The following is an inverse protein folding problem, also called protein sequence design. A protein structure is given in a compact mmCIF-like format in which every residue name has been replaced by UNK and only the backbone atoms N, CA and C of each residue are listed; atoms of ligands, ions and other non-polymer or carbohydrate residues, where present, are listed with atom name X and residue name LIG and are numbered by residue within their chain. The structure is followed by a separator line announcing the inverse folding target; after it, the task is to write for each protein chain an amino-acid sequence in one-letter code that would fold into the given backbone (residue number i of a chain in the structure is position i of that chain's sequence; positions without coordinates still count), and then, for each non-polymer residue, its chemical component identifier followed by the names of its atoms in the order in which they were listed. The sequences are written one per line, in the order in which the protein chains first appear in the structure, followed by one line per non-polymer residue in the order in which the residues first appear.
data_IF_881921542352
#
_entry.id   IF_881921542352
#
_cell.length_a   1.000
_cell.length_b   1.000
_cell.length_c   1.000
_cell.angle_alpha   90.00
_cell.angle_beta   90.00
_cell.angle_gamma   90.00
#
_symmetry.space_group_name_H-M   'P 1'
#
loop_
_entity.id
_entity.type
_entity.pdbx_description
1 polymer ?
#
# COMPACT_ATOMS: atom_id res chain seq x y z
N UNK A 1 2.14 37.01 4.91
CA UNK A 1 3.02 35.58 5.12
C UNK A 1 1.23 35.24 4.60
N UNK A 2 1.23 34.93 3.01
CA UNK A 2 0.09 33.93 2.46
C UNK A 2 0.40 32.68 3.09
N UNK A 3 -0.74 32.12 3.38
CA UNK A 3 -0.60 30.70 4.11
C UNK A 3 -1.62 30.27 3.18
N UNK A 4 -2.10 30.20 2.53
CA UNK A 4 -2.37 29.71 1.19
C UNK A 4 -1.60 29.38 0.38
N UNK A 5 -0.47 30.06 0.42
CA UNK A 5 0.34 29.60 -0.66
C UNK A 5 0.70 28.50 -0.07
N UNK A 6 1.82 28.88 0.84
CA UNK A 6 2.21 27.48 1.54
C UNK A 6 1.30 25.98 1.51
N UNK A 7 -0.39 26.02 1.58
CA UNK A 7 -0.95 25.02 1.07
C UNK A 7 -1.39 24.51 -0.29
N UNK A 8 -0.91 25.47 -0.97
CA UNK A 8 -1.31 24.69 -2.06
C UNK A 8 0.43 23.76 -3.03
N UNK A 9 1.54 24.53 -2.30
CA UNK A 9 2.81 23.79 -2.51
C UNK A 9 2.98 22.28 -2.35
N UNK A 10 2.21 22.11 -0.32
CA UNK A 10 2.07 21.43 0.02
C UNK A 10 1.25 20.14 -0.66
N UNK A 11 0.62 20.72 -0.97
CA UNK A 11 -0.99 19.54 -1.50
C UNK A 11 -0.48 19.53 -3.12
N UNK A 12 0.48 20.15 -3.79
CA UNK A 12 1.12 20.28 -4.91
C UNK A 12 2.53 19.00 -5.07
N UNK A 13 2.61 18.54 -3.98
CA UNK A 13 4.14 18.03 -3.37
C UNK A 13 3.20 16.83 -3.68
N UNK A 14 2.25 16.54 -2.84
CA UNK A 14 1.77 14.87 -2.91
C UNK A 14 1.44 14.63 -3.99
N UNK A 15 0.74 15.83 -4.93
CA UNK A 15 0.58 15.10 -6.93
C UNK A 15 1.55 14.77 -7.52
N UNK A 16 2.62 15.86 -7.24
CA UNK A 16 4.12 15.56 -8.27
C UNK A 16 4.50 14.24 -7.55
N UNK A 17 5.07 13.82 -6.19
CA UNK A 17 5.16 12.50 -6.18
C UNK A 17 4.58 11.02 -6.95
N UNK A 18 2.71 11.29 -7.47
CA UNK A 18 2.46 10.61 -7.88
C UNK A 18 2.19 10.27 -9.31
N UNK A 19 2.61 12.13 -9.83
CA UNK A 19 2.68 12.21 -11.13
C UNK A 19 3.74 11.82 -12.12
N UNK A 20 4.03 10.57 -11.88
CA UNK A 20 5.56 10.22 -12.27
C UNK A 20 4.95 8.34 -12.93
N UNK A 21 5.53 7.27 -13.78
CA UNK A 21 4.61 6.23 -14.26
C UNK A 21 5.88 5.37 -13.55
N UNK A 22 7.23 5.94 -13.18
CA UNK A 22 8.06 4.86 -12.54
C UNK A 22 7.37 4.57 -11.04
N UNK A 23 7.45 5.89 -10.74
CA UNK A 23 6.77 6.12 -9.02
C UNK A 23 5.57 4.91 -8.94
N UNK A 24 4.75 5.47 -9.95
CA UNK A 24 2.89 4.29 -9.51
C UNK A 24 3.52 3.21 -9.86
N UNK A 25 4.51 2.51 -10.35
CA UNK A 25 4.69 1.17 -11.03
C UNK A 25 5.27 0.34 -9.27
N UNK A 26 6.47 1.25 -8.70
CA UNK A 26 6.64 0.96 -7.96
C UNK A 26 5.96 1.15 -6.03
N UNK A 27 4.90 1.87 -6.08
CA UNK A 27 3.82 2.15 -5.39
C UNK A 27 3.52 0.89 -5.75
N UNK A 28 2.57 0.23 -6.47
CA UNK A 28 1.88 -0.81 -6.80
C UNK A 28 2.55 -1.99 -6.52
N UNK A 29 4.00 -1.46 -6.88
CA UNK A 29 4.74 -3.07 -6.37
C UNK A 29 4.59 -3.60 -5.15
N UNK A 30 4.30 -2.47 -4.06
CA UNK A 30 4.56 -2.26 -3.17
C UNK A 30 2.55 -2.51 -2.17
N UNK A 31 1.99 -2.31 -2.81
CA UNK A 31 0.54 -1.94 -2.28
C UNK A 31 0.16 -3.13 -1.58
N UNK A 32 0.23 -4.31 -1.73
CA UNK A 32 -0.44 -5.45 -0.74
C UNK A 32 1.12 -5.80 0.32
N UNK A 33 2.44 -5.79 0.05
CA UNK A 33 3.27 -6.10 1.12
C UNK A 33 4.73 -5.04 1.17
N UNK A 34 5.30 -5.50 1.82
CA UNK A 34 6.89 -4.85 1.85
C UNK A 34 7.68 -5.46 0.85
N UNK A 35 8.81 -5.08 0.33
CA UNK A 35 9.72 -5.85 -0.58
C UNK A 35 11.24 -4.73 -0.39
N UNK A 36 11.82 -5.62 -0.46
CA UNK A 36 13.58 -5.06 -0.56
C UNK A 36 13.62 -4.67 -2.25
N UNK A 37 14.62 -4.13 -2.26
CA UNK A 37 15.18 -3.36 -3.62
C UNK A 37 14.93 -4.71 -4.45
N UNK A 38 15.26 -5.74 -4.47
CA UNK A 38 15.88 -6.84 -6.09
C UNK A 38 14.24 -7.43 -5.64
N UNK A 39 13.85 -7.50 -4.91
CA UNK A 39 12.18 -8.07 -5.31
C UNK A 39 10.96 -6.59 -6.16
N UNK A 40 11.72 -5.90 -5.86
CA UNK A 40 10.69 -4.51 -6.82
C UNK A 40 11.94 -4.91 -7.85
N UNK A 41 12.90 -4.66 -8.36
CA UNK A 41 13.19 -4.83 -9.34
C UNK A 41 12.67 -6.15 -10.20
N UNK A 42 12.59 -7.31 -9.60
CA UNK A 42 11.91 -8.20 -10.10
C UNK A 42 10.44 -8.08 -10.74
N UNK A 43 9.41 -7.49 -9.84
CA UNK A 43 8.21 -7.37 -10.05
C UNK A 43 8.39 -6.19 -11.11
N UNK A 44 9.40 -5.39 -11.02
CA UNK A 44 8.91 -3.84 -11.80
C UNK A 44 9.58 -4.30 -13.15
N UNK A 45 10.53 -5.19 -13.42
CA UNK A 45 11.59 -5.03 -14.94
C UNK A 45 12.16 -3.79 -14.57
N UNK A 46 12.16 -3.39 -14.04
CA UNK A 46 13.04 -1.68 -14.12
C UNK A 46 14.99 -2.24 -13.50
N UNK A 47 15.37 -0.77 -14.30
CA UNK A 47 16.73 -0.96 -14.01
C UNK A 47 17.13 -0.60 -12.51
N UNK A 48 18.00 -1.46 -11.68
CA UNK A 48 18.43 -1.03 -10.25
C UNK A 48 19.09 0.02 -10.19
N UNK A 49 19.33 1.37 -10.77
CA UNK A 49 19.75 2.44 -10.66
C UNK A 49 18.54 3.43 -10.55
N UNK A 50 17.81 3.21 -11.71
CA UNK A 50 16.00 3.91 -11.91
C UNK A 50 15.28 3.72 -10.18
N UNK A 51 15.28 2.24 -10.01
CA UNK A 51 14.27 1.88 -8.93
C UNK A 51 15.01 2.39 -7.60
N UNK A 52 16.43 2.33 -7.56
CA UNK A 52 17.33 3.38 -6.10
C UNK A 52 16.93 4.61 -5.99
N UNK A 53 16.60 5.35 -7.71
CA UNK A 53 16.42 6.60 -7.44
C UNK A 53 15.14 7.45 -6.84
N UNK A 54 14.39 6.38 -7.38
CA UNK A 54 12.81 6.63 -7.27
C UNK A 54 12.32 6.16 -5.59
N UNK A 55 12.94 5.12 -4.82
CA UNK A 55 12.75 4.84 -3.72
C UNK A 55 13.08 5.82 -3.13
N UNK A 56 14.69 6.01 -2.70
CA UNK A 56 15.63 7.26 -2.69
C UNK A 56 14.38 8.78 -2.19
N UNK A 57 13.60 9.28 -3.32
CA UNK A 57 12.94 10.05 -3.67
C UNK A 57 11.36 9.50 -2.68
N UNK A 58 10.76 8.88 -3.10
CA UNK A 58 9.51 8.15 -2.82
C UNK A 58 9.66 8.27 -1.15
N UNK A 59 11.02 7.94 -0.41
CA UNK A 59 11.21 7.96 1.17
C UNK A 59 11.46 9.16 1.37
N UNK A 60 11.73 9.64 0.71
CA UNK A 60 12.61 11.40 1.63
C UNK A 60 11.05 12.45 1.00
N UNK A 61 10.04 11.99 0.39
CA UNK A 61 8.59 12.64 0.32
C UNK A 61 8.00 12.00 1.42
N UNK A 62 7.90 11.17 2.47
CA UNK A 62 7.41 10.12 3.21
C UNK A 62 6.59 9.40 2.74
N UNK A 63 6.17 8.90 1.25
CA UNK A 63 5.47 7.73 0.97
C UNK A 63 6.18 6.67 1.06
N UNK A 64 6.98 6.30 1.65
CA UNK A 64 7.76 4.81 1.27
C UNK A 64 8.04 4.93 3.33
N UNK A 65 8.31 3.95 3.94
CA UNK A 65 8.87 3.47 5.15
C UNK A 65 9.92 2.60 4.78
N UNK A 66 11.06 2.46 5.55
CA UNK A 66 11.45 1.36 5.34
C UNK A 66 12.77 0.73 6.48
N UNK A 67 13.15 -0.23 6.98
CA UNK A 67 13.62 -1.45 7.65
C UNK A 67 14.50 -1.56 7.27
N UNK A 68 15.80 -2.14 7.53
CA UNK A 68 16.93 -3.06 7.32
C UNK A 68 16.41 -4.16 8.61
N UNK A 69 16.92 -5.30 7.30
CA UNK A 69 17.13 -6.57 7.91
C UNK A 69 18.50 -7.55 6.86
N UNK A 70 19.51 -7.09 8.04
CA UNK A 70 20.73 -8.01 7.18
C UNK A 70 21.71 -7.00 6.49
N UNK A 71 21.69 -7.28 5.31
CA UNK A 71 22.55 -6.83 4.14
C UNK A 71 21.31 -5.93 3.22
N UNK A 72 19.98 -6.15 3.42
CA UNK A 72 18.38 -5.33 2.58
C UNK A 72 18.10 -4.34 3.38
N UNK A 73 17.44 -4.22 2.48
CA UNK A 73 16.42 -2.91 2.92
C UNK A 73 15.01 -3.39 2.33
N UNK A 74 14.17 -2.96 3.09
CA UNK A 74 12.29 -3.53 3.07
C UNK A 74 11.94 -1.81 3.17
N UNK A 75 11.28 -1.97 1.60
CA UNK A 75 10.31 -0.83 1.76
C UNK A 75 8.99 -1.11 1.92
N UNK A 76 7.90 -0.34 2.28
CA UNK A 76 6.42 -0.58 2.16
C UNK A 76 5.81 0.95 2.30
N UNK A 77 4.92 1.16 1.67
CA UNK A 77 4.25 2.53 1.99
C UNK A 77 3.51 2.84 3.44
N UNK A 78 3.93 3.99 3.43
CA UNK A 78 3.83 4.76 4.74
C UNK A 78 2.81 4.90 4.94
N UNK A 79 1.35 5.48 4.18
CA UNK A 79 0.62 5.68 4.55
C UNK A 79 -0.66 5.26 2.95
N UNK A 80 -1.89 4.56 3.81
CA UNK A 80 -2.72 3.81 2.79
C UNK A 80 -3.11 5.21 2.03
N UNK A 81 -3.34 6.32 2.04
CA UNK A 81 -3.80 7.22 1.35
C UNK A 81 -3.38 7.26 -0.12
N UNK A 82 -2.24 7.20 0.09
CA UNK A 82 -1.85 7.37 -1.60
C UNK A 82 -2.08 5.86 -2.29
N UNK A 83 -2.51 4.77 -1.84
CA UNK A 83 -2.80 3.77 -2.00
C UNK A 83 -4.23 3.85 -3.06
N UNK A 84 -5.19 4.95 -1.93
CA UNK A 84 -6.73 5.44 -2.15
C UNK A 84 -7.00 6.09 -2.87
N UNK A 85 -5.45 6.80 -3.09
CA UNK A 85 -5.77 8.02 -4.13
C UNK A 85 -5.62 7.42 -5.38
N UNK A 86 -4.58 6.76 -5.94
CA UNK A 86 -3.95 6.00 -6.89
C UNK A 86 -5.39 5.00 -7.55
N UNK A 87 -5.59 4.46 -6.38
CA UNK A 87 -7.07 3.79 -6.90
C UNK A 87 -8.30 4.32 -7.62
N UNK A 88 -8.71 5.35 -6.50
CA UNK A 88 -9.61 6.19 -7.12
C UNK A 88 -9.72 7.19 -8.26
N UNK A 89 -8.22 7.41 -8.48
CA UNK A 89 -7.71 8.07 -9.85
C UNK A 89 -7.87 6.98 -11.14
N UNK A 90 -7.33 6.36 -10.93
CA UNK A 90 -7.39 4.42 -11.79
C UNK A 90 -9.32 4.21 -11.96
N UNK A 91 -10.00 4.19 -11.18
CA UNK A 91 -11.14 4.20 -11.18
C UNK A 91 -11.74 5.35 -12.47
N UNK A 92 -11.50 6.44 -11.98
CA UNK A 92 -12.33 7.86 -12.82
C UNK A 92 -11.40 7.62 -14.30
N UNK A 93 -10.10 7.28 -14.28
CA UNK A 93 -9.37 7.14 -15.97
C UNK A 93 -10.05 6.32 -16.35
N UNK A 94 -10.06 5.06 -15.82
CA UNK A 94 -11.11 3.67 -16.71
C UNK A 94 -12.50 3.96 -16.43
N UNK A 95 -13.25 4.84 -16.32
CA UNK A 95 -14.55 5.06 -16.49
C UNK A 95 -14.72 6.10 -17.61
N UNK A 96 -13.60 6.99 -17.96
CA UNK A 96 -13.88 7.82 -19.16
C UNK A 96 -13.87 7.65 -20.68
N UNK A 97 -13.37 5.63 -20.40
CA UNK A 97 -13.08 5.14 -21.59
C UNK A 97 -12.65 5.47 -23.33
N UNK A 98 -12.24 6.76 -23.21
CA UNK A 98 -11.53 7.39 -23.97
C UNK A 98 -10.14 6.86 -24.74
N UNK A 99 -9.23 5.93 -24.21
CA UNK A 99 -7.92 5.43 -24.11
C UNK A 99 -7.93 3.93 -24.99
N UNK A 100 -7.55 4.38 -26.32
CA UNK A 100 -8.09 3.69 -27.27
C UNK A 100 -7.31 2.15 -26.80
N UNK A 101 -6.19 2.92 -26.21
CA UNK A 101 -4.34 2.19 -26.15
C UNK A 101 -4.36 1.38 -25.16
N UNK A 102 -5.42 1.48 -24.05
CA UNK A 102 -5.35 0.48 -22.93
C UNK A 102 -6.67 0.16 -22.44
N UNK A 103 -6.68 -1.25 -22.06
CA UNK A 103 -7.74 -2.19 -22.39
C UNK A 103 -8.53 -1.88 -21.05
N UNK A 104 -9.93 -1.72 -20.81
CA UNK A 104 -10.60 -1.70 -19.75
C UNK A 104 -10.13 -2.79 -18.36
N UNK A 105 -9.69 -3.93 -18.98
CA UNK A 105 -9.46 -4.79 -18.28
C UNK A 105 -8.39 -4.56 -17.23
N UNK A 106 -7.33 -4.26 -18.15
CA UNK A 106 -5.87 -3.38 -17.61
C UNK A 106 -5.88 -2.17 -16.35
N UNK A 107 -6.93 -1.83 -16.48
CA UNK A 107 -7.39 -0.40 -15.26
C UNK A 107 -8.09 -1.25 -14.23
N UNK A 108 -8.92 -2.50 -14.56
CA UNK A 108 -9.76 -3.01 -13.77
C UNK A 108 -8.45 -4.09 -12.78
N UNK A 109 -7.88 -4.33 -13.20
CA UNK A 109 -6.62 -4.72 -12.40
C UNK A 109 -5.72 -4.13 -12.18
N UNK A 110 -5.54 -3.42 -12.52
CA UNK A 110 -4.84 -2.45 -11.43
C UNK A 110 -5.17 -1.84 -9.93
N UNK A 111 -6.43 -1.69 -10.40
CA UNK A 111 -7.61 -1.14 -9.02
C UNK A 111 -7.82 -2.18 -8.18
N UNK A 112 -8.15 -3.35 -8.76
CA UNK A 112 -8.05 -4.97 -7.41
C UNK A 112 -6.78 -4.79 -6.61
N UNK A 113 -5.20 -4.82 -7.24
CA UNK A 113 -4.28 -4.85 -6.79
C UNK A 113 -4.10 -3.97 -6.08
N UNK A 114 -4.73 -2.83 -6.17
CA UNK A 114 -5.06 -1.42 -5.17
C UNK A 114 -5.31 -1.59 -4.20
N UNK A 115 -6.84 -2.70 -3.77
CA UNK A 115 -7.48 -3.12 -2.95
C UNK A 115 -7.13 -3.36 -1.95
N UNK A 116 -7.30 -3.27 -0.67
CA UNK A 116 -7.27 -3.56 0.43
C UNK A 116 -7.45 -5.39 0.67
N UNK A 117 -6.69 -6.15 0.59
CA UNK A 117 -7.21 -7.04 0.98
C UNK A 117 -8.18 -7.53 2.31
N UNK A 118 -9.25 -7.93 2.28
CA UNK A 118 -9.93 -8.16 3.61
C UNK A 118 -9.02 -9.42 4.51
N UNK A 119 -8.30 -9.28 5.65
CA UNK A 119 -7.68 -9.92 6.35
C UNK A 119 -8.70 -11.07 6.96
N UNK A 120 -8.40 -12.44 7.02
CA UNK A 120 -9.77 -13.11 7.12
C UNK A 120 -9.72 -13.19 8.68
N UNK A 121 -11.20 -12.98 8.76
CA UNK A 121 -11.51 -12.81 10.12
C UNK A 121 -11.69 -13.51 11.13
N UNK A 122 -10.15 -13.63 11.75
CA UNK A 122 -9.71 -14.42 12.83
C UNK A 122 -11.01 -14.65 13.64
N UNK A 123 -11.62 -16.15 13.54
CA UNK A 123 -12.69 -16.85 14.51
C UNK A 123 -12.10 -16.51 15.66
N UNK A 124 -12.80 -16.05 16.53
CA UNK A 124 -12.53 -15.56 18.08
C UNK A 124 -12.79 -17.01 18.38
N UNK A 125 -12.21 -17.75 18.62
CA UNK A 125 -12.60 -19.53 19.58
C UNK A 125 -12.87 -18.57 20.69
N UNK A 126 -14.67 -19.43 20.76
CA UNK A 126 -15.43 -18.98 22.08
C UNK A 126 -14.66 -19.61 23.40
N UNK A 127 -14.09 -18.96 23.99
CA UNK A 127 -13.94 -19.43 25.48
C UNK A 127 -14.95 -20.55 25.95
N UNK A 128 -14.39 -21.41 26.18
CA UNK A 128 -15.42 -22.76 26.77
C UNK A 128 -14.91 -22.61 28.29
N UNK A 129 -15.79 -22.09 28.85
CA UNK A 129 -15.83 -21.81 30.12
C UNK A 129 -15.88 -23.46 31.04
N UNK A 130 -14.98 -23.53 31.61
CA UNK A 130 -14.63 -24.72 32.25
C UNK A 130 -15.52 -25.03 33.32
N UNK A 131 -16.35 -26.34 33.28
CA UNK A 131 -17.33 -27.35 34.11
C UNK A 131 -17.64 -26.48 35.78
N UNK A 132 -18.59 -25.92 36.05
CA UNK A 132 -18.88 -25.88 37.58
C UNK A 132 -18.16 -26.88 37.98
N UNK A 133 -17.76 -26.90 39.18
CA UNK A 133 -17.24 -28.06 40.13
C UNK A 133 -18.07 -27.97 41.08
N UNK A 134 -19.34 -29.21 40.99
CA UNK A 134 -20.03 -29.45 42.00
C UNK A 134 -19.33 -30.21 43.17
N UNK A 135 -19.47 -29.15 44.76
CA UNK A 135 -18.95 -29.63 45.57
C UNK A 135 -20.26 -30.26 46.07
N UNK A 136 -20.26 -31.69 45.84
CA UNK A 136 -20.69 -32.65 47.11
C UNK A 136 -20.87 -32.33 48.51
N UNK A 137 -21.62 -31.95 49.46
CA UNK A 137 -21.72 -31.65 50.83
C UNK A 137 -21.86 -33.51 51.24
N UNK A 138 -20.82 -33.83 51.82
CA UNK A 138 -21.57 -35.00 52.44
C UNK A 138 -22.32 -34.80 53.92
N UNK A 139 -23.21 -34.92 54.51
CA UNK A 139 -23.76 -34.67 55.54
C UNK A 139 -23.35 -35.61 56.56
N UNK A 140 -22.97 -35.63 57.42
CA UNK A 140 -23.30 -36.40 58.71
C UNK A 140 -23.29 -35.59 59.95
#
# INVERSE_FOLDING_TARGET
VDDMHEVFESVARYFSVLGEPTRLRILHALCQEEKCVNEIIKVTALAQANVSRHLGLMYQAGMLSRRREGTQIFYKVADPMYIELCRTVSTQVASRADSASVSRESFNHFVEDMTPRQSPKVKTRAKRNPPANQKEKASV
#
